data_IF_008013688733
#
_entry.id   IF_008013688733
#
_cell.length_a   1.000
_cell.length_b   1.000
_cell.length_c   1.000
_cell.angle_alpha   90.00
_cell.angle_beta   90.00
_cell.angle_gamma   90.00
#
_symmetry.space_group_name_H-M   'P 1'
#
loop_
_entity.id
_entity.type
_entity.pdbx_description
1 polymer ?
#
# COMPACT_ATOMS: atom_id res chain seq x y z
N UNK A 1 -4.66 36.84 33.21
CA UNK A 1 -5.42 37.38 31.69
C UNK A 1 -4.81 37.33 30.54
N UNK A 2 -4.27 38.65 29.80
CA UNK A 2 -3.38 38.45 28.73
C UNK A 2 -2.58 38.05 28.64
N UNK A 3 -1.61 37.53 29.41
CA UNK A 3 -0.24 36.40 28.88
C UNK A 3 -1.07 35.10 28.10
N UNK A 4 -2.35 34.25 28.71
CA UNK A 4 -2.83 33.12 28.74
C UNK A 4 -3.29 33.00 27.48
N UNK A 5 -4.53 34.06 26.63
CA UNK A 5 -5.01 34.63 25.73
C UNK A 5 -3.75 34.44 24.19
N UNK A 6 -2.83 35.64 24.94
CA UNK A 6 -1.91 35.35 23.75
C UNK A 6 -0.85 34.02 23.23
N UNK A 7 -0.49 32.78 24.55
CA UNK A 7 0.14 31.88 24.40
C UNK A 7 -0.82 31.17 23.35
N UNK A 8 -2.51 30.75 23.83
CA UNK A 8 -3.40 30.19 23.25
C UNK A 8 -3.42 30.83 21.73
N UNK A 9 -3.33 31.96 21.61
CA UNK A 9 -3.73 32.47 20.18
C UNK A 9 -2.57 32.07 18.90
N UNK A 10 -1.15 31.79 19.66
CA UNK A 10 -0.05 32.14 18.86
C UNK A 10 -0.05 30.11 18.37
N UNK A 11 -0.17 29.52 19.55
CA UNK A 11 -0.18 28.13 19.41
C UNK A 11 -1.42 27.88 18.15
N UNK A 12 -2.91 28.52 18.32
CA UNK A 12 -3.62 28.40 17.34
C UNK A 12 -3.54 28.83 16.06
N UNK A 13 -2.55 30.35 15.93
CA UNK A 13 -1.77 30.00 14.64
C UNK A 13 -0.59 29.60 14.14
N UNK A 14 0.32 28.89 15.12
CA UNK A 14 1.09 28.23 14.30
C UNK A 14 0.40 26.06 13.98
N UNK A 15 -0.98 26.42 14.38
CA UNK A 15 -1.44 25.03 14.09
C UNK A 15 -2.28 25.47 12.54
N UNK A 16 -2.58 26.51 12.77
CA UNK A 16 -3.20 27.36 10.92
C UNK A 16 -2.15 27.61 10.15
N UNK A 17 -1.03 27.59 10.87
CA UNK A 17 0.43 27.74 9.39
C UNK A 17 0.55 26.27 9.18
N UNK A 18 0.75 24.91 10.20
CA UNK A 18 1.10 24.05 9.95
C UNK A 18 -0.07 22.97 9.18
N UNK A 19 -1.16 23.83 9.00
CA UNK A 19 -2.52 23.40 8.39
C UNK A 19 -2.74 24.08 7.04
N UNK A 20 -2.08 25.15 6.81
CA UNK A 20 -2.22 25.75 5.80
C UNK A 20 -0.65 25.30 4.65
N UNK A 21 -0.71 23.89 4.67
CA UNK A 21 0.84 23.88 3.18
C UNK A 21 0.01 24.18 2.06
N UNK A 22 0.70 25.59 1.93
CA UNK A 22 0.49 26.03 -0.01
C UNK A 22 2.09 25.13 -0.51
N UNK A 23 1.29 24.22 -1.33
CA UNK A 23 2.32 23.73 -2.57
C UNK A 23 2.30 24.83 -3.45
N UNK A 24 3.78 25.27 -4.13
CA UNK A 24 3.93 26.03 -5.05
C UNK A 24 4.34 24.97 -6.26
N UNK A 25 4.10 23.61 -5.66
CA UNK A 25 3.82 23.03 -7.38
C UNK A 25 2.75 22.87 -8.04
N UNK A 26 2.88 22.72 -8.93
CA UNK A 26 1.80 22.32 -9.92
C UNK A 26 0.71 20.92 -9.89
N UNK A 27 1.88 20.12 -9.72
CA UNK A 27 0.96 18.92 -9.52
C UNK A 27 1.45 18.04 -8.00
N UNK A 28 1.07 17.13 -7.34
CA UNK A 28 1.67 15.90 -6.86
C UNK A 28 1.39 14.78 -7.64
N UNK A 29 2.39 13.94 -7.67
CA UNK A 29 1.61 12.32 -7.68
C UNK A 29 2.17 11.47 -6.57
N UNK A 30 1.18 10.68 -6.19
CA UNK A 30 0.42 9.87 -5.01
C UNK A 30 1.02 8.49 -5.67
N UNK A 31 1.97 7.76 -4.85
CA UNK A 31 1.72 6.04 -5.20
C UNK A 31 0.55 5.62 -4.67
N UNK A 32 0.27 4.50 -4.55
CA UNK A 32 -0.71 4.19 -4.07
C UNK A 32 -0.65 2.95 -2.35
N UNK A 33 0.27 1.80 -2.77
CA UNK A 33 0.54 0.68 -2.02
C UNK A 33 1.31 1.57 -0.93
N UNK A 34 0.78 1.72 0.17
CA UNK A 34 1.52 1.80 1.48
C UNK A 34 1.00 3.50 1.41
N UNK A 35 0.90 4.14 0.86
CA UNK A 35 0.70 5.37 0.75
C UNK A 35 -0.68 6.29 0.92
N UNK A 36 -1.13 5.92 -0.25
CA UNK A 36 -3.08 6.17 -0.27
C UNK A 36 -3.72 4.90 0.74
N UNK A 37 -3.48 4.11 1.08
CA UNK A 37 -3.88 2.76 1.47
C UNK A 37 -2.66 1.70 2.34
N UNK A 38 -3.59 1.44 3.86
CA UNK A 38 -2.06 0.48 4.57
C UNK A 38 -2.56 -0.82 3.90
N UNK A 39 -2.06 -1.31 2.58
CA UNK A 39 -2.14 -2.09 2.15
C UNK A 39 -1.18 -3.48 2.03
N UNK A 40 0.35 -2.79 2.37
CA UNK A 40 1.25 -3.89 2.29
C UNK A 40 1.22 -5.36 3.11
N UNK A 41 0.82 -5.31 4.17
CA UNK A 41 0.52 -6.79 4.45
C UNK A 41 -0.81 -8.05 3.71
N UNK A 42 -1.44 -7.01 3.32
CA UNK A 42 -2.70 -8.15 2.28
C UNK A 42 -1.68 -8.39 0.89
N UNK A 43 -0.84 -7.47 0.54
CA UNK A 43 -0.37 -8.41 -0.57
C UNK A 43 0.79 -9.45 -0.27
N UNK A 44 1.46 -9.16 0.93
CA UNK A 44 2.24 -10.51 1.47
C UNK A 44 1.07 -11.97 1.82
N UNK A 45 0.34 -11.56 2.80
CA UNK A 45 -0.81 -12.57 2.51
C UNK A 45 -1.56 -13.40 1.66
N UNK A 46 -1.96 -12.30 0.93
CA UNK A 46 -1.96 -12.81 -0.30
C UNK A 46 -1.31 -13.98 -1.71
N UNK A 47 0.32 -13.43 -1.43
CA UNK A 47 0.67 -13.80 -2.10
C UNK A 47 1.31 -15.77 -1.44
N UNK A 48 1.15 -15.35 0.31
CA UNK A 48 1.59 -16.81 1.23
C UNK A 48 0.22 -17.74 0.61
N UNK A 49 -1.18 -16.85 0.51
CA UNK A 49 -2.11 -17.66 0.27
C UNK A 49 -2.28 -18.50 -1.28
N UNK A 50 -1.98 -17.40 -1.86
CA UNK A 50 -1.62 -17.97 -3.16
C UNK A 50 -1.25 -19.44 -3.58
N UNK A 51 0.36 -19.19 -2.82
CA UNK A 51 1.29 -20.38 -3.33
C UNK A 51 0.72 -21.63 -2.39
N UNK A 52 0.44 -21.22 -1.09
CA UNK A 52 -0.50 -22.37 -0.84
C UNK A 52 -1.05 -23.16 -1.72
N UNK A 53 -1.92 -22.57 -2.52
CA UNK A 53 -2.90 -23.30 -2.94
C UNK A 53 -2.32 -23.79 -4.19
N UNK A 54 -1.90 -22.96 -4.71
CA UNK A 54 -0.45 -24.01 -5.74
C UNK A 54 0.57 -25.26 -5.65
N UNK A 55 0.51 -25.33 -4.02
CA UNK A 55 1.33 -26.28 -3.71
C UNK A 55 2.33 -26.14 -3.11
N UNK A 56 2.97 -24.65 -3.33
CA UNK A 56 3.71 -23.98 -2.28
C UNK A 56 4.06 -23.47 -1.49
N UNK A 57 4.27 -24.21 -0.36
CA UNK A 57 4.28 -24.20 0.87
C UNK A 57 5.42 -23.16 1.54
N UNK A 58 5.45 -21.73 1.91
CA UNK A 58 6.58 -21.16 2.40
C UNK A 58 6.11 -20.49 3.37
N UNK A 59 6.78 -20.87 4.75
CA UNK A 59 6.83 -20.10 5.79
C UNK A 59 6.93 -18.64 5.77
N UNK A 60 6.04 -17.52 6.40
CA UNK A 60 6.24 -16.02 6.15
C UNK A 60 7.45 -15.28 6.20
N UNK A 61 8.47 -15.62 7.11
CA UNK A 61 9.84 -15.18 6.85
C UNK A 61 10.44 -15.64 5.74
N UNK A 62 10.48 -16.55 5.29
CA UNK A 62 11.08 -16.50 3.94
C UNK A 62 10.91 -16.09 3.01
N UNK A 63 9.39 -15.61 3.11
CA UNK A 63 8.60 -14.95 1.76
C UNK A 63 9.07 -14.14 1.79
N UNK A 64 9.21 -13.09 2.99
CA UNK A 64 10.23 -11.61 3.28
C UNK A 64 11.08 -11.63 2.06
N UNK A 65 12.28 -12.61 2.30
CA UNK A 65 13.27 -12.50 1.55
C UNK A 65 13.53 -12.55 -0.06
N UNK A 66 12.50 -12.84 -0.70
CA UNK A 66 11.59 -13.66 -1.90
C UNK A 66 11.00 -11.88 -2.28
N UNK A 67 10.01 -11.51 -1.37
CA UNK A 67 9.25 -10.24 -1.81
C UNK A 67 9.58 -8.69 -2.44
N UNK A 68 10.28 -9.28 -4.11
CA UNK A 68 10.43 -8.02 -4.64
C UNK A 68 11.00 -8.40 -6.12
N UNK A 69 10.33 -7.21 -6.92
CA UNK A 69 9.91 -7.24 -8.17
C UNK A 69 8.82 -7.38 -8.78
N UNK A 70 8.67 -7.35 -9.84
CA UNK A 70 7.35 -7.81 -10.86
C UNK A 70 6.31 -8.93 -10.71
N UNK A 71 5.13 -8.61 -10.74
CA UNK A 71 4.46 -9.38 -11.07
C UNK A 71 4.97 -11.20 -11.35
N UNK A 72 5.39 -10.88 -12.71
CA UNK A 72 5.72 -11.76 -13.38
C UNK A 72 7.10 -12.48 -13.09
N UNK A 73 8.23 -11.21 -12.80
CA UNK A 73 9.46 -11.95 -12.08
C UNK A 73 9.12 -12.89 -10.90
N UNK A 74 8.15 -12.38 -9.64
CA UNK A 74 7.60 -13.43 -8.76
C UNK A 74 6.82 -14.31 -9.21
N UNK A 75 5.93 -14.82 -10.09
CA UNK A 75 5.54 -15.87 -11.11
C UNK A 75 6.76 -16.72 -11.03
N UNK A 76 7.62 -16.17 -12.04
CA UNK A 76 8.92 -16.90 -12.62
C UNK A 76 9.89 -17.64 -11.42
N UNK A 77 9.56 -17.27 -10.19
CA UNK A 77 10.22 -17.53 -9.22
C UNK A 77 10.69 -18.61 -8.36
N UNK A 78 9.06 -18.61 -8.24
CA UNK A 78 8.11 -19.75 -7.81
C UNK A 78 7.42 -20.56 -8.90
N UNK A 79 7.35 -20.31 -9.53
CA UNK A 79 6.85 -21.43 -10.57
C UNK A 79 8.12 -22.02 -11.42
N UNK A 80 9.04 -21.20 -11.71
CA UNK A 80 10.03 -21.53 -12.64
C UNK A 80 10.08 -20.57 -13.99
N UNK A 81 10.96 -21.00 -14.84
CA UNK A 81 11.23 -20.12 -16.12
C UNK A 81 10.70 -21.18 -17.24
N UNK A 82 10.27 -22.21 -17.20
CA UNK A 82 9.47 -22.83 -18.05
C UNK A 82 8.05 -23.29 -18.03
N UNK A 83 7.40 -22.31 -17.97
CA UNK A 83 5.60 -21.96 -17.67
C UNK A 83 6.19 -20.87 -18.92
N UNK A 84 4.87 -20.57 -19.90
CA UNK A 84 4.59 -19.87 -21.04
C UNK A 84 4.27 -18.47 -20.58
N UNK A 85 4.28 -17.29 -21.19
CA UNK A 85 3.99 -15.96 -21.24
C UNK A 85 2.44 -16.03 -20.47
N UNK A 86 1.46 -17.15 -21.30
CA UNK A 86 0.25 -16.99 -20.68
C UNK A 86 0.09 -17.46 -19.85
N UNK A 87 0.79 -18.55 -19.27
CA UNK A 87 0.60 -19.20 -18.05
C UNK A 87 1.17 -18.54 -16.94
N UNK A 88 2.22 -17.42 -17.09
CA UNK A 88 2.72 -16.50 -15.94
C UNK A 88 1.12 -15.33 -16.03
N UNK A 89 0.57 -14.95 -16.95
CA UNK A 89 -0.43 -13.83 -17.06
C UNK A 89 -1.75 -14.55 -16.31
N UNK A 90 -1.81 -15.98 -16.45
CA UNK A 90 -3.08 -16.64 -15.67
C UNK A 90 -2.60 -16.25 -14.32
N UNK A 91 -1.62 -17.28 -14.33
CA UNK A 91 -1.29 -17.16 -12.50
C UNK A 91 -1.03 -15.70 -11.63
N UNK A 92 -0.51 -14.51 -12.38
CA UNK A 92 -0.47 -13.45 -12.13
C UNK A 92 -2.60 -12.83 -11.70
N UNK A 93 -3.09 -12.92 -12.59
CA UNK A 93 -4.54 -12.73 -12.75
C UNK A 93 -4.91 -13.35 -11.20
N UNK A 94 -4.62 -14.78 -11.00
CA UNK A 94 -4.96 -15.57 -9.86
C UNK A 94 -4.40 -15.09 -8.56
N UNK A 95 -3.33 -14.55 -8.39
CA UNK A 95 -2.34 -13.62 -7.21
C UNK A 95 -3.30 -12.78 -7.30
N UNK A 96 -3.79 -11.66 -7.96
CA UNK A 96 -4.38 -10.37 -7.88
C UNK A 96 -5.94 -10.44 -7.31
N UNK A 97 -6.73 -11.85 -8.16
CA UNK A 97 -7.71 -12.48 -7.34
C UNK A 97 -7.99 -12.18 -6.03
N UNK A 98 -6.77 -13.12 -5.60
CA UNK A 98 -6.37 -13.69 -3.64
C UNK A 98 -6.27 -12.36 -3.44
N UNK A 99 -5.60 -12.08 -3.66
CA UNK A 99 -5.24 -10.49 -2.91
C UNK A 99 -6.37 -9.43 -3.01
N UNK A 100 -7.13 -9.26 -3.93
CA UNK A 100 -8.38 -8.76 -3.83
C UNK A 100 -9.27 -9.11 -3.10
N UNK A 101 -9.60 -10.44 -2.70
CA UNK A 101 -11.09 -11.18 -1.97
C UNK A 101 -10.15 -11.04 -0.86
N UNK A 102 -8.83 -11.03 -0.24
CA UNK A 102 -8.45 -10.69 0.78
C UNK A 102 -8.53 -9.13 1.59
N UNK A 103 -8.67 -8.38 0.60
CA UNK A 103 -8.27 -6.29 1.01
C UNK A 103 -9.74 -5.97 0.88
N UNK A 104 -10.47 -6.75 0.03
CA UNK A 104 -11.82 -5.89 -0.35
C UNK A 104 -12.26 -5.49 0.67
N UNK A 105 -12.88 -5.99 2.00
CA UNK A 105 -13.32 -5.33 3.22
C UNK A 105 -12.93 -5.13 4.18
N UNK A 106 -11.50 -4.89 3.88
CA UNK A 106 -10.42 -3.83 4.70
C UNK A 106 -10.37 -2.41 4.08
N UNK A 107 -10.48 -2.27 2.82
CA UNK A 107 -10.05 -1.38 2.32
C UNK A 107 -10.56 0.04 2.70
N UNK A 108 -9.54 0.67 3.38
CA UNK A 108 -9.92 1.95 3.49
C UNK A 108 -8.66 3.18 3.26
N UNK A 109 -9.15 4.75 3.11
CA UNK A 109 -7.43 5.42 2.72
C UNK A 109 -7.04 5.80 4.19
N UNK A 110 -5.90 5.92 4.39
CA UNK A 110 -4.90 6.43 5.36
C UNK A 110 -5.54 7.39 6.08
N UNK A 111 -5.26 7.60 7.48
CA UNK A 111 -5.75 8.55 7.91
C UNK A 111 -5.34 10.39 7.85
N UNK A 112 -6.76 10.97 7.07
CA UNK A 112 -6.01 12.36 6.70
C UNK A 112 -6.22 12.71 5.35
N UNK A 113 -6.16 11.33 4.79
CA UNK A 113 -6.33 11.55 2.97
C UNK A 113 -7.27 12.28 2.68
N UNK A 114 -8.61 12.10 2.74
CA UNK A 114 -9.57 12.80 2.06
C UNK A 114 -9.14 14.37 2.57
N UNK A 115 -9.10 14.41 3.96
CA UNK A 115 -8.65 15.59 4.40
C UNK A 115 -7.46 16.58 4.02
N UNK A 116 -6.25 15.98 3.57
CA UNK A 116 -5.48 16.51 2.26
C UNK A 116 -5.42 16.84 1.04
N UNK A 117 -6.57 15.99 0.15
CA UNK A 117 -7.01 16.47 -0.87
C UNK A 117 -8.21 17.42 -0.93
N UNK A 118 -8.44 18.36 0.17
CA UNK A 118 -9.67 18.77 -0.05
C UNK A 118 -9.68 20.64 0.24
N UNK A 119 -8.01 20.42 0.98
CA UNK A 119 -7.73 22.07 1.16
C UNK A 119 -6.59 22.39 -0.16
#
# INVERSE_FOLDING_TARGET
MHKEEKVRNIKIKSIQRFLRMKFEEKAIIFDMDGTLVDNIPYHEDSWILFLKEHGINIEPEHFVAHNHGTMNEMIVRFFGNNISREKIYDLGLKKEDAYQNLYRNHMKEINGLTFFFKN
#
